data_IF_470787227370
#
_entry.id   IF_470787227370
#
_cell.length_a   1.000
_cell.length_b   1.000
_cell.length_c   1.000
_cell.angle_alpha   90.00
_cell.angle_beta   90.00
_cell.angle_gamma   90.00
#
_symmetry.space_group_name_H-M   'P 1'
#
loop_
_entity.id
_entity.type
_entity.pdbx_description
1 polymer ?
#
# COMPACT_ATOMS: atom_id res chain seq x y z
N UNK A 1 1.95 36.68 -36.17
CA UNK A 1 2.92 37.87 -35.85
C UNK A 1 3.95 36.92 -34.68
N UNK A 2 5.11 36.68 -34.75
CA UNK A 2 6.23 35.43 -34.03
C UNK A 2 6.90 36.43 -32.72
N UNK A 3 6.52 35.77 -31.87
CA UNK A 3 7.61 36.54 -31.18
C UNK A 3 8.65 34.88 -29.78
N UNK A 4 9.44 34.74 -30.77
CA UNK A 4 11.20 35.12 -29.85
C UNK A 4 10.92 34.92 -28.69
N UNK A 5 11.40 33.06 -28.28
CA UNK A 5 12.80 33.14 -27.52
C UNK A 5 13.21 34.26 -26.63
N UNK A 6 12.87 34.21 -25.32
CA UNK A 6 13.48 34.86 -24.26
C UNK A 6 13.40 34.04 -22.83
N UNK A 7 14.06 33.07 -22.07
CA UNK A 7 15.24 33.44 -21.24
C UNK A 7 15.83 31.89 -20.72
N UNK A 8 16.92 31.05 -21.69
CA UNK A 8 17.42 30.49 -20.78
C UNK A 8 18.17 30.90 -20.16
N UNK A 9 18.13 31.33 -18.54
CA UNK A 9 19.09 31.80 -17.68
C UNK A 9 18.32 31.64 -16.43
N UNK A 10 18.55 30.51 -15.92
CA UNK A 10 18.53 30.05 -14.40
C UNK A 10 19.43 28.60 -14.04
N UNK A 11 20.48 28.75 -14.81
CA UNK A 11 21.53 27.41 -14.14
C UNK A 11 22.43 28.41 -13.38
N UNK A 12 22.90 27.61 -12.41
CA UNK A 12 24.17 28.55 -11.52
C UNK A 12 23.86 28.96 -10.32
N UNK A 13 24.54 28.43 -9.04
CA UNK A 13 24.48 29.35 -7.90
C UNK A 13 23.86 28.22 -7.04
N UNK A 14 23.85 27.49 -6.20
CA UNK A 14 24.99 27.00 -5.47
C UNK A 14 24.78 25.64 -4.94
N UNK A 15 26.11 25.01 -5.06
CA UNK A 15 25.97 23.68 -4.63
C UNK A 15 26.65 24.02 -3.31
N UNK A 16 26.75 23.10 -2.02
CA UNK A 16 27.74 22.71 -1.17
C UNK A 16 28.43 21.06 -1.34
N UNK A 17 29.44 21.00 -1.67
CA UNK A 17 30.06 20.17 -1.38
C UNK A 17 30.19 19.48 0.62
N UNK A 18 29.89 18.32 0.14
CA UNK A 18 29.89 17.55 2.04
C UNK A 18 31.06 16.73 1.45
N UNK A 19 32.45 16.57 2.43
CA UNK A 19 33.39 15.94 1.87
C UNK A 19 32.99 14.54 2.66
N UNK A 20 33.65 13.52 1.87
CA UNK A 20 33.85 12.25 2.51
C UNK A 20 35.50 12.33 3.41
N UNK A 21 35.34 11.74 4.65
CA UNK A 21 35.82 11.51 5.70
C UNK A 21 36.56 10.41 6.16
N UNK A 22 37.61 10.01 5.36
CA UNK A 22 37.87 8.80 5.96
C UNK A 22 38.20 8.91 7.94
N UNK A 23 38.15 7.88 8.69
CA UNK A 23 38.54 8.02 9.98
C UNK A 23 38.84 6.79 10.38
N UNK A 24 40.22 6.13 10.13
CA UNK A 24 40.44 4.41 11.16
C UNK A 24 40.80 5.34 11.94
N UNK A 25 40.27 4.63 13.01
CA UNK A 25 41.01 4.96 14.49
C UNK A 25 40.71 3.61 15.18
N UNK A 26 41.74 3.04 15.73
CA UNK A 26 41.99 1.89 16.72
C UNK A 26 41.84 1.89 18.13
N UNK A 27 40.86 1.04 18.89
CA UNK A 27 41.38 0.65 20.25
C UNK A 27 40.61 1.19 21.42
N UNK A 28 39.95 -0.16 21.91
CA UNK A 28 39.62 -0.53 23.45
C UNK A 28 40.23 0.54 24.40
N UNK A 29 38.81 0.61 24.96
CA UNK A 29 38.94 0.76 26.80
C UNK A 29 37.45 -0.19 26.83
N UNK A 30 37.75 -0.92 27.70
CA UNK A 30 35.81 -1.64 28.33
C UNK A 30 35.29 -0.99 29.41
N UNK A 31 34.18 -0.79 29.43
CA UNK A 31 33.38 -0.91 30.86
C UNK A 31 32.47 -1.91 29.89
N UNK A 32 32.28 -2.84 31.00
CA UNK A 32 31.21 -3.97 31.04
C UNK A 32 29.95 -3.36 31.84
N UNK A 33 29.00 -2.59 31.38
CA UNK A 33 27.50 -2.99 31.64
C UNK A 33 26.32 -3.77 30.74
N UNK A 34 26.78 -5.25 30.95
CA UNK A 34 25.98 -5.46 30.48
C UNK A 34 24.09 -5.33 30.72
N UNK A 35 24.03 -4.62 29.43
CA UNK A 35 22.63 -4.52 29.37
C UNK A 35 21.72 -5.18 29.07
N UNK A 36 20.47 -5.91 30.14
CA UNK A 36 19.63 -7.18 29.95
C UNK A 36 18.72 -6.81 28.63
N UNK A 37 19.36 -7.44 27.37
CA UNK A 37 18.48 -7.72 26.16
C UNK A 37 17.23 -7.77 26.73
N UNK A 38 15.87 -6.99 26.26
CA UNK A 38 14.60 -7.13 26.13
C UNK A 38 14.10 -8.56 25.30
N UNK A 39 13.97 -9.89 26.14
CA UNK A 39 13.84 -10.74 25.32
C UNK A 39 12.76 -10.04 24.04
N UNK A 40 12.28 -10.84 22.81
CA UNK A 40 11.57 -10.57 22.18
C UNK A 40 10.58 -11.45 22.37
N UNK A 41 9.35 -10.87 23.52
CA UNK A 41 8.59 -11.65 24.15
C UNK A 41 7.57 -12.43 23.14
N UNK A 42 7.41 -13.70 23.58
CA UNK A 42 6.71 -14.67 22.72
C UNK A 42 5.04 -13.81 22.20
N UNK A 43 4.99 -13.06 21.24
CA UNK A 43 3.66 -12.92 20.68
C UNK A 43 3.00 -14.25 19.90
N UNK A 44 2.15 -14.39 20.20
CA UNK A 44 1.18 -15.87 19.59
C UNK A 44 1.56 -15.63 18.42
N UNK A 45 1.83 -16.83 17.48
CA UNK A 45 1.68 -16.73 16.11
C UNK A 45 0.16 -16.65 16.13
N UNK A 46 -0.27 -15.22 15.34
CA UNK A 46 -1.83 -15.30 14.84
C UNK A 46 -1.87 -15.30 13.61
N UNK A 47 -1.61 -16.10 12.98
CA UNK A 47 -1.95 -15.87 11.44
C UNK A 47 -2.52 -14.84 10.67
N UNK A 48 -3.41 -14.15 11.42
CA UNK A 48 -3.83 -13.10 10.99
C UNK A 48 -2.69 -11.83 10.51
N UNK A 49 -1.93 -11.84 11.54
CA UNK A 49 -0.81 -10.55 11.74
C UNK A 49 -0.18 -10.80 10.47
N UNK A 50 -0.08 -11.68 10.22
CA UNK A 50 1.21 -12.31 8.69
C UNK A 50 0.31 -12.01 7.92
N UNK A 51 -1.07 -12.22 7.57
CA UNK A 51 -2.18 -12.21 6.40
C UNK A 51 -1.94 -10.68 5.99
N UNK A 52 -2.18 -9.76 7.37
CA UNK A 52 -2.28 -8.31 7.26
C UNK A 52 -1.50 -7.87 6.68
N UNK A 53 0.00 -8.00 7.29
CA UNK A 53 1.45 -7.56 6.76
C UNK A 53 1.51 -8.27 4.98
N UNK A 54 0.94 -9.01 4.88
CA UNK A 54 1.45 -9.71 3.35
C UNK A 54 0.15 -8.94 2.25
N UNK A 55 -0.59 -7.75 3.09
CA UNK A 55 -1.48 -7.09 1.90
C UNK A 55 -0.57 -6.31 1.08
N UNK A 56 0.41 -6.14 1.23
CA UNK A 56 1.36 -5.80 0.02
C UNK A 56 1.85 -7.12 -1.46
N UNK A 57 1.53 -7.90 -1.10
CA UNK A 57 1.65 -9.39 -1.94
C UNK A 57 0.66 -9.26 -3.21
N UNK A 58 1.20 -9.76 -4.48
CA UNK A 58 0.42 -9.80 -5.34
C UNK A 58 0.50 -11.71 -6.10
N UNK A 59 -0.81 -12.25 -5.61
CA UNK A 59 -2.03 -11.87 -5.52
C UNK A 59 -1.88 -12.28 -4.09
N UNK A 60 -3.27 -11.83 -3.59
CA UNK A 60 -3.56 -10.92 -2.23
C UNK A 60 -3.23 -12.54 -1.49
N UNK A 61 -3.22 -13.03 0.22
CA UNK A 61 -3.38 -14.00 0.44
C UNK A 61 -4.75 -14.87 0.59
N UNK A 62 -4.51 -16.23 0.38
CA UNK A 62 -5.75 -16.53 0.38
C UNK A 62 -6.59 -16.58 1.34
N UNK A 63 -6.51 -16.30 2.96
CA UNK A 63 -6.94 -15.83 3.90
C UNK A 63 -7.91 -14.35 4.32
N UNK A 64 -7.40 -13.81 3.32
CA UNK A 64 -8.21 -12.07 3.57
C UNK A 64 -8.92 -12.15 1.81
N UNK A 65 -9.10 -13.20 1.19
CA UNK A 65 -10.21 -13.20 -0.20
C UNK A 65 -11.49 -13.24 0.24
N UNK A 66 -12.14 -12.54 -0.21
CA UNK A 66 -13.86 -12.82 0.12
C UNK A 66 -14.04 -14.28 0.09
N UNK A 67 -14.37 -14.73 0.05
CA UNK A 67 -16.08 -15.74 0.34
C UNK A 67 -16.82 -16.00 -0.92
N UNK A 68 -17.38 -14.49 -0.86
CA UNK A 68 -18.50 -13.74 -1.39
C UNK A 68 -17.85 -13.74 -2.67
N UNK A 69 -17.63 -15.32 -3.53
CA UNK A 69 -17.61 -15.09 -4.76
C UNK A 69 -18.55 -14.59 -5.75
N UNK A 70 -18.23 -13.76 -7.05
CA UNK A 70 -19.17 -13.33 -8.07
C UNK A 70 -19.56 -14.14 -9.45
N UNK A 71 -20.19 -14.51 -9.88
CA UNK A 71 -19.83 -14.91 -11.41
C UNK A 71 -19.63 -14.34 -12.15
N UNK A 72 -19.57 -12.64 -11.84
CA UNK A 72 -19.16 -11.74 -12.96
C UNK A 72 -17.74 -11.76 -12.96
N UNK A 73 -17.44 -11.58 -11.22
CA UNK A 73 -15.79 -11.91 -11.16
C UNK A 73 -15.08 -12.92 -11.60
N UNK A 74 -15.61 -13.77 -11.89
CA UNK A 74 -15.38 -15.13 -11.86
C UNK A 74 -14.05 -15.23 -13.32
N UNK A 75 -14.43 -14.96 -14.23
CA UNK A 75 -13.49 -14.71 -15.33
C UNK A 75 -12.12 -13.63 -15.03
N UNK A 76 -12.42 -12.59 -13.96
CA UNK A 76 -11.93 -11.31 -14.23
C UNK A 76 -10.20 -11.76 -12.77
N UNK A 77 -10.80 -12.17 -11.37
CA UNK A 77 -10.02 -12.25 -10.18
C UNK A 77 -10.95 -13.07 -9.55
N UNK A 78 -11.64 -13.99 -9.85
CA UNK A 78 -12.54 -14.84 -8.65
C UNK A 78 -12.57 -14.02 -7.56
N UNK A 79 -13.09 -12.59 -7.50
CA UNK A 79 -13.48 -11.88 -6.48
C UNK A 79 -15.10 -11.88 -6.13
N UNK A 80 -15.53 -10.41 -5.39
CA UNK A 80 -16.77 -10.12 -5.07
C UNK A 80 -16.74 -9.12 -5.83
N UNK A 81 -18.12 -9.03 -6.99
CA UNK A 81 -18.61 -7.92 -7.18
C UNK A 81 -19.31 -6.97 -6.37
N UNK A 82 -19.05 -5.59 -5.97
CA UNK A 82 -19.21 -4.67 -5.36
C UNK A 82 -19.20 -3.01 -6.22
N UNK A 83 -20.47 -2.50 -5.61
CA UNK A 83 -20.81 -0.94 -5.87
C UNK A 83 -19.56 -0.38 -4.89
N UNK A 84 -18.83 0.53 -5.77
CA UNK A 84 -17.84 1.73 -4.88
C UNK A 84 -17.60 2.70 -5.29
N UNK A 85 -18.27 3.81 -4.02
CA UNK A 85 -18.65 4.93 -4.59
C UNK A 85 -17.29 6.30 -5.52
N UNK A 86 -15.98 5.24 -5.01
CA UNK A 86 -14.58 5.61 -6.31
C UNK A 86 -14.07 4.55 -6.19
N UNK A 87 -12.88 4.86 -7.09
CA UNK A 87 -12.00 3.55 -7.20
C UNK A 87 -10.67 4.91 -6.85
N UNK A 88 -9.57 4.02 -6.40
CA UNK A 88 -8.27 4.38 -6.08
C UNK A 88 -7.04 3.60 -6.25
N UNK A 89 -5.99 4.38 -7.40
CA UNK A 89 -4.73 3.73 -7.41
C UNK A 89 -3.92 3.06 -5.93
N UNK A 90 -3.09 2.29 -5.72
CA UNK A 90 -2.67 1.97 -4.61
C UNK A 90 -1.40 2.97 -4.21
N UNK A 91 -1.33 3.79 -4.92
CA UNK A 91 0.36 5.01 -5.21
C UNK A 91 -0.81 6.55 -4.28
N UNK A 92 -1.96 6.57 -4.39
CA UNK A 92 -2.22 7.69 -3.46
C UNK A 92 -2.06 7.82 -2.38
N UNK A 93 -1.85 8.69 -1.67
CA UNK A 93 -1.07 9.48 -0.73
C UNK A 93 -2.16 8.87 0.84
N UNK A 94 -3.50 8.69 0.45
CA UNK A 94 -4.42 8.54 1.25
C UNK A 94 -4.44 7.10 1.51
N UNK A 95 -3.97 6.02 0.59
CA UNK A 95 -3.84 4.72 0.47
C UNK A 95 -2.25 4.49 1.16
N UNK A 96 -1.33 5.08 0.68
CA UNK A 96 -0.05 5.22 1.58
C UNK A 96 0.12 5.07 2.72
N UNK A 97 -1.25 6.16 3.18
CA UNK A 97 -0.94 6.74 5.01
C UNK A 97 -2.18 5.71 5.60
N UNK A 98 -2.99 5.47 5.09
CA UNK A 98 -3.87 3.44 4.93
C UNK A 98 -3.26 2.86 5.97
N UNK A 99 -1.97 2.12 4.94
CA UNK A 99 -1.26 1.38 4.80
C UNK A 99 -0.32 1.17 5.82
N UNK A 100 -0.07 2.80 6.06
CA UNK A 100 1.27 2.87 7.64
C UNK A 100 0.29 2.94 8.79
N UNK A 101 -0.74 3.45 8.80
CA UNK A 101 -1.99 3.53 9.63
C UNK A 101 -2.44 1.78 10.59
N UNK A 102 -2.39 0.92 9.67
CA UNK A 102 -2.69 -0.33 9.40
C UNK A 102 -1.90 -1.67 9.15
N UNK A 103 -0.58 -0.89 9.52
CA UNK A 103 0.61 -2.14 8.91
C UNK A 103 0.79 -2.85 8.20
N UNK A 104 0.34 -2.38 6.92
CA UNK A 104 0.51 -2.89 5.61
C UNK A 104 0.84 -2.21 4.72
N UNK A 105 1.74 -3.06 3.70
CA UNK A 105 1.98 -2.23 2.49
C UNK A 105 1.15 -2.44 1.54
N UNK A 106 0.79 -1.57 0.36
CA UNK A 106 -0.50 -1.78 -0.75
C UNK A 106 0.51 -1.73 -2.09
N UNK A 107 0.19 -2.78 -2.90
CA UNK A 107 0.63 -2.20 -4.22
C UNK A 107 0.36 -1.01 -5.04
N UNK A 108 1.44 0.24 -5.29
CA UNK A 108 1.06 0.65 -6.35
C UNK A 108 -0.07 1.01 -7.55
N UNK A 109 0.14 -0.17 -7.52
CA UNK A 109 -0.35 -0.11 -9.38
C UNK A 109 -1.68 -1.04 -9.41
N UNK A 110 -2.09 -1.29 -8.01
CA UNK A 110 -3.18 -2.05 -7.83
C UNK A 110 -4.62 -1.03 -7.76
N UNK A 111 -6.39 -1.25 -8.20
CA UNK A 111 -6.95 -0.06 -7.87
C UNK A 111 -7.91 -1.02 -6.79
N UNK A 112 -8.27 0.11 -6.14
CA UNK A 112 -9.08 -0.28 -4.52
C UNK A 112 -10.34 0.47 -4.50
N UNK A 113 -11.09 -0.28 -3.87
CA UNK A 113 -12.38 0.81 -3.77
C UNK A 113 -12.77 1.49 -2.64
N UNK A 114 -13.41 2.78 -2.89
CA UNK A 114 -13.77 3.54 -1.75
C UNK A 114 -15.53 3.24 -1.41
N UNK A 115 -15.79 3.12 -0.04
CA UNK A 115 -16.90 3.27 0.26
C UNK A 115 -17.74 2.30 -0.62
N UNK A 116 -17.49 0.66 -0.33
CA UNK A 116 -17.84 -0.30 -1.19
C UNK A 116 -19.52 -1.13 -0.28
N UNK A 117 -20.14 -1.13 -1.51
CA UNK A 117 -21.21 -1.89 -0.81
C UNK A 117 -21.69 -2.70 -1.80
N UNK A 118 -22.81 -3.81 -1.88
CA UNK A 118 -23.57 -4.73 -2.31
C UNK A 118 -24.79 -4.31 -2.76
N UNK A 119 -24.67 -3.19 -2.77
CA UNK A 119 -26.11 -2.06 -3.84
C UNK A 119 -25.57 -2.43 -5.08
N UNK A 120 -25.68 -3.10 -6.16
CA UNK A 120 -25.61 -3.65 -7.38
C UNK A 120 -27.03 -2.86 -8.50
N UNK A 121 -28.20 -3.18 -7.66
CA UNK A 121 -28.76 -2.75 -8.58
C UNK A 121 -29.18 -1.13 -9.00
N UNK A 122 -28.83 -0.43 -7.78
CA UNK A 122 -29.19 1.28 -7.72
C UNK A 122 -27.76 2.20 -7.73
N UNK A 123 -26.55 0.86 -7.97
CA UNK A 123 -25.30 1.41 -7.57
C UNK A 123 -24.72 2.84 -8.37
N UNK A 124 -24.66 3.72 -7.73
CA UNK A 124 -24.48 5.31 -7.68
C UNK A 124 -23.27 5.38 -8.19
N UNK A 125 -22.13 4.39 -7.90
CA UNK A 125 -20.53 4.51 -8.19
C UNK A 125 -20.53 3.62 -9.66
N UNK A 126 -19.19 2.91 -9.24
CA UNK A 126 -18.56 1.96 -10.14
C UNK A 126 -18.59 0.10 -9.40
N UNK A 127 -19.35 -0.10 -10.22
CA UNK A 127 -19.12 -1.67 -10.06
C UNK A 127 -18.04 -2.39 -10.38
N UNK A 128 -17.51 -3.15 -9.83
CA UNK A 128 -16.02 -3.72 -9.54
C UNK A 128 -15.66 -5.12 -8.73
N UNK A 129 -14.90 -5.75 -9.58
CA UNK A 129 -14.55 -7.05 -8.81
C UNK A 129 -13.25 -6.88 -8.03
N UNK A 130 -13.79 -6.77 -6.71
CA UNK A 130 -12.70 -6.88 -5.95
C UNK A 130 -12.41 -8.10 -4.92
N UNK A 131 -10.74 -8.51 -4.96
CA UNK A 131 -10.73 -9.48 -3.70
C UNK A 131 -10.80 -9.58 -2.73
N UNK A 132 -10.80 -8.65 -1.86
CA UNK A 132 -10.47 -8.25 -0.08
C UNK A 132 -11.63 -7.58 0.21
N UNK A 133 -12.71 -7.72 0.12
CA UNK A 133 -13.56 -7.14 0.83
C UNK A 133 -14.18 -7.07 2.37
N UNK A 134 -13.23 -7.54 3.66
CA UNK A 134 -12.85 -7.74 5.01
C UNK A 134 -12.86 -6.19 5.31
N UNK A 135 -12.50 -5.25 4.52
CA UNK A 135 -12.19 -3.93 5.29
C UNK A 135 -13.60 -3.06 4.67
N UNK A 136 -14.46 -3.34 3.70
CA UNK A 136 -15.84 -2.76 3.41
C UNK A 136 -16.66 -2.38 5.16
N UNK A 137 -17.33 -1.48 4.80
CA UNK A 137 -17.38 -0.61 3.50
C UNK A 137 -16.31 0.38 3.15
N UNK A 138 -15.83 0.77 3.73
CA UNK A 138 -14.74 1.77 3.80
C UNK A 138 -13.76 1.43 2.95
N UNK A 139 -13.43 -0.04 2.44
CA UNK A 139 -12.45 0.04 1.43
C UNK A 139 -12.13 -1.29 0.97
N UNK A 140 -12.31 -1.61 -0.46
CA UNK A 140 -12.14 -3.00 -0.78
C UNK A 140 -10.94 -2.81 -1.63
N UNK A 141 -10.05 -3.94 -1.68
CA UNK A 141 -8.37 -4.47 -2.39
C UNK A 141 -8.46 -5.10 -3.28
N UNK A 142 -7.81 -5.01 -4.42
CA UNK A 142 -7.69 -5.25 -5.00
C UNK A 142 -8.23 -5.98 -6.07
N UNK A 143 -8.81 -4.80 -6.51
CA UNK A 143 -10.38 -4.58 -7.61
C UNK A 143 -9.74 -4.22 -9.20
N UNK A 144 -10.73 -4.75 -9.58
CA UNK A 144 -10.70 -5.00 -11.25
C UNK A 144 -11.64 -4.59 -12.32
N UNK A 145 -12.14 -3.98 -12.67
CA UNK A 145 -13.14 -4.10 -14.01
C UNK A 145 -13.50 -5.09 -14.35
N UNK A 146 -15.08 -5.07 -13.87
CA UNK A 146 -15.89 -6.71 -14.69
C UNK A 146 -15.86 -7.02 -16.54
N UNK A 147 -15.53 -6.00 -16.76
CA UNK A 147 -15.26 -5.67 -18.27
C UNK A 147 -14.30 -5.36 -18.79
#
# INVERSE_FOLDING_TARGET
>A
MPAFAHLLSFLLFLSPFISLTSGTATRDTGLSLRNPTPEPGLLPEIPIIDALLALGASPPPKVLRTPEKSPECAPVNQGELMCCRATVAGDLQLVVWLAMVYGYDLNPNDINGLNCDGELDTCPGVKICCQVTALTPLLALWCQSPY
#
